data_IF_632316191933
#
_entry.id   IF_632316191933
#
_cell.length_a   1.000
_cell.length_b   1.000
_cell.length_c   1.000
_cell.angle_alpha   90.00
_cell.angle_beta   90.00
_cell.angle_gamma   90.00
#
_symmetry.space_group_name_H-M   'P 1'
#
loop_
_entity.id
_entity.type
_entity.pdbx_description
1 polymer ?
#
# COMPACT_ATOMS: atom_id res chain seq x y z
N UNK A 1 -8.52 -0.13 1.49
CA UNK A 1 -8.46 -1.70 1.52
C UNK A 1 -9.14 -2.37 2.95
N UNK A 2 -10.01 -3.16 2.85
CA UNK A 2 -10.55 -3.90 3.52
C UNK A 2 -9.27 -4.96 4.45
N UNK A 3 -9.62 -5.76 5.94
CA UNK A 3 -7.98 -5.98 5.93
C UNK A 3 -8.69 -7.25 5.37
N UNK A 4 -9.75 -8.01 5.35
CA UNK A 4 -10.35 -9.72 4.45
C UNK A 4 -9.64 -9.32 3.46
N UNK A 5 -9.58 -7.99 2.22
CA UNK A 5 -8.96 -8.22 0.82
C UNK A 5 -8.12 -7.98 1.50
N UNK A 6 -6.74 -7.90 2.28
CA UNK A 6 -5.44 -8.11 2.47
C UNK A 6 -5.05 -9.41 1.96
N UNK A 7 -6.05 -9.86 3.25
CA UNK A 7 -5.52 -11.54 3.79
C UNK A 7 -5.68 -12.36 2.56
N UNK A 8 -6.83 -12.38 1.41
CA UNK A 8 -7.43 -12.98 0.38
C UNK A 8 -5.90 -12.66 -0.40
N UNK A 9 -5.65 -11.52 -0.69
CA UNK A 9 -4.15 -11.15 -1.45
C UNK A 9 -2.96 -11.98 -1.22
N UNK A 10 -2.89 -12.47 0.60
CA UNK A 10 -1.53 -12.48 1.10
C UNK A 10 -1.87 -14.39 0.53
N UNK A 11 -3.32 -14.72 0.73
CA UNK A 11 -3.35 -16.55 0.59
C UNK A 11 -3.20 -16.52 -0.84
N UNK A 12 -3.96 -15.81 -1.80
CA UNK A 12 -3.68 -16.06 -3.32
C UNK A 12 -1.77 -15.55 -3.79
N UNK A 13 -1.49 -14.56 -3.42
CA UNK A 13 0.01 -14.53 -3.55
C UNK A 13 0.76 -16.00 -3.19
N UNK A 14 0.43 -16.65 -2.25
CA UNK A 14 0.86 -17.98 -1.27
C UNK A 14 0.75 -19.18 -2.20
N UNK A 15 -0.54 -19.26 -2.73
CA UNK A 15 -1.07 -20.24 -3.63
C UNK A 15 0.03 -20.55 -5.00
N UNK A 16 -0.17 -19.17 -5.47
CA UNK A 16 0.26 -19.13 -6.75
C UNK A 16 2.09 -18.84 -6.37
N UNK A 17 2.73 -18.64 -5.21
CA UNK A 17 3.91 -19.14 -5.00
C UNK A 17 4.05 -20.69 -4.85
N UNK A 18 2.87 -21.64 -4.00
CA UNK A 18 3.98 -22.85 -4.25
C UNK A 18 3.17 -23.52 -5.08
N UNK A 19 3.05 -23.17 -6.34
CA UNK A 19 1.85 -24.12 -7.70
C UNK A 19 3.52 -24.41 -7.98
N UNK A 20 3.22 -25.61 -9.01
CA UNK A 20 4.34 -26.10 -9.39
C UNK A 20 3.57 -26.44 -11.24
N UNK A 21 4.57 -26.22 -12.09
CA UNK A 21 6.16 -25.83 -12.17
C UNK A 21 6.33 -24.18 -11.99
N UNK A 22 7.48 -23.74 -11.44
CA UNK A 22 7.88 -22.55 -11.67
C UNK A 22 7.59 -21.77 -13.24
N UNK A 23 6.97 -21.73 -13.66
CA UNK A 23 6.65 -21.01 -14.83
C UNK A 23 7.05 -19.52 -14.44
N UNK A 24 7.42 -18.54 -15.50
CA UNK A 24 7.71 -17.08 -15.37
C UNK A 24 6.18 -16.39 -15.52
N UNK A 25 5.05 -16.25 -15.71
CA UNK A 25 3.86 -15.78 -15.88
C UNK A 25 3.29 -16.06 -14.13
N UNK A 26 3.45 -17.52 -13.14
CA UNK A 26 3.32 -17.99 -12.20
C UNK A 26 3.77 -16.96 -10.91
N UNK A 27 5.42 -16.88 -11.14
CA UNK A 27 6.22 -16.16 -10.89
C UNK A 27 5.95 -14.83 -10.29
N UNK A 28 5.83 -14.22 -11.57
CA UNK A 28 5.71 -12.27 -11.65
C UNK A 28 4.27 -12.14 -10.82
N UNK A 29 3.03 -13.25 -10.71
CA UNK A 29 1.83 -12.85 -10.94
C UNK A 29 2.10 -13.04 -9.09
N UNK A 30 2.53 -14.20 -8.64
CA UNK A 30 2.99 -14.08 -7.21
C UNK A 30 3.22 -13.27 -6.45
N UNK A 31 4.33 -12.33 -6.93
CA UNK A 31 5.53 -11.32 -6.77
C UNK A 31 4.64 -10.33 -6.90
N UNK A 32 3.68 -9.85 -7.71
CA UNK A 32 2.98 -8.90 -7.93
C UNK A 32 1.67 -8.48 -6.68
N UNK A 33 1.54 -9.71 -6.66
CA UNK A 33 -0.04 -10.04 -5.67
C UNK A 33 0.49 -9.84 -4.35
N UNK A 34 1.69 -9.94 -3.98
CA UNK A 34 2.26 -10.14 -2.72
C UNK A 34 2.93 -8.80 -2.19
N UNK A 35 3.31 -7.86 -3.36
CA UNK A 35 3.67 -6.24 -3.26
C UNK A 35 2.86 -5.57 -2.74
N UNK A 36 1.28 -6.05 -3.87
CA UNK A 36 -0.11 -5.30 -3.67
C UNK A 36 -0.43 -5.08 -2.07
N UNK A 37 -0.46 -6.65 -1.72
CA UNK A 37 -1.10 -7.30 -0.15
C UNK A 37 -0.22 -6.13 0.96
N UNK A 38 1.36 -5.97 0.82
CA UNK A 38 2.40 -5.05 1.43
C UNK A 38 2.11 -4.03 1.11
N UNK A 39 2.11 -3.42 -0.28
CA UNK A 39 1.11 -1.72 -0.11
C UNK A 39 -0.35 -1.43 0.28
N UNK A 40 -0.67 -2.62 0.55
CA UNK A 40 -2.16 -2.01 1.31
C UNK A 40 -2.02 -2.25 2.62
N UNK A 41 -1.29 -2.76 3.32
CA UNK A 41 -1.24 -2.96 4.68
C UNK A 41 -0.40 -1.80 5.30
N UNK A 42 0.89 -1.81 4.24
CA UNK A 42 1.98 -0.25 4.99
C UNK A 42 0.94 0.91 4.68
N UNK A 43 -0.01 0.86 3.97
CA UNK A 43 -1.11 2.27 3.88
C UNK A 43 -1.77 2.31 5.31
N UNK A 44 -2.60 0.78 5.48
CA UNK A 44 -3.30 0.75 6.15
C UNK A 44 -2.66 0.87 7.55
N UNK A 45 -1.48 0.50 7.93
CA UNK A 45 -0.36 0.96 9.10
C UNK A 45 -0.37 2.77 9.06
N UNK A 46 0.07 2.91 8.07
CA UNK A 46 -0.23 4.65 8.21
C UNK A 46 -1.52 5.31 8.91
N UNK A 47 -2.55 4.93 8.10
CA UNK A 47 -3.66 4.98 8.53
C UNK A 47 -4.03 5.19 10.38
N UNK A 48 -3.56 4.08 10.60
CA UNK A 48 -4.07 3.56 12.10
C UNK A 48 -3.24 4.49 13.26
N UNK A 49 -1.82 5.16 12.51
CA UNK A 49 -0.86 5.82 13.04
C UNK A 49 -1.36 7.30 13.23
N UNK A 50 -1.98 7.86 11.57
CA UNK A 50 -2.83 8.99 11.96
C UNK A 50 -3.95 9.04 12.71
N UNK A 51 -4.48 8.28 12.63
CA UNK A 51 -6.13 7.69 13.56
C UNK A 51 -5.56 7.81 15.35
N UNK A 52 -4.51 7.51 15.45
CA UNK A 52 -3.81 7.00 17.20
C UNK A 52 -3.22 8.76 17.39
N UNK A 53 -3.01 9.78 16.36
CA UNK A 53 -2.82 10.59 16.32
C UNK A 53 -3.77 11.62 16.62
N UNK A 54 -4.92 11.26 16.74
CA UNK A 54 -6.21 11.74 16.95
C UNK A 54 -6.97 12.47 15.89
N UNK A 55 -6.33 12.41 14.30
CA UNK A 55 -6.90 12.40 13.33
C UNK A 55 -8.23 11.34 12.67
N UNK A 56 -9.37 11.89 12.22
CA UNK A 56 -10.30 11.20 11.79
C UNK A 56 -9.99 10.05 10.16
N UNK A 57 -10.23 8.77 10.74
CA UNK A 57 -10.06 8.21 9.27
C UNK A 57 -10.78 8.43 7.82
N UNK A 58 -11.40 9.20 8.03
CA UNK A 58 -12.20 9.83 6.71
C UNK A 58 -11.05 10.60 5.82
N UNK A 59 -10.34 11.69 7.21
CA UNK A 59 -9.96 12.58 6.36
C UNK A 59 -8.08 12.25 6.37
N UNK A 60 -7.66 10.97 7.06
CA UNK A 60 -6.64 10.09 6.63
C UNK A 60 -6.53 9.23 5.32
N UNK A 61 -7.44 9.20 4.71
CA UNK A 61 -8.05 8.40 3.82
C UNK A 61 -7.87 9.16 2.72
N UNK A 62 -8.23 10.50 3.41
CA UNK A 62 -8.48 11.85 1.92
C UNK A 62 -7.19 12.23 1.38
N UNK A 63 -6.23 12.22 2.42
CA UNK A 63 -4.88 12.61 2.44
C UNK A 63 -3.95 11.65 1.59
N UNK A 64 -4.20 10.38 2.36
CA UNK A 64 -3.45 9.30 1.51
C UNK A 64 -3.62 9.45 0.12
N UNK A 65 -4.56 9.30 -0.19
CA UNK A 65 -5.18 9.37 -1.61
C UNK A 65 -4.25 10.01 -2.20
N UNK A 66 -4.42 11.37 -1.75
CA UNK A 66 -3.30 12.50 -2.51
C UNK A 66 -2.48 12.34 -2.53
N UNK A 67 -1.65 11.68 -1.19
CA UNK A 67 0.36 11.89 -1.20
C UNK A 67 0.72 11.27 -2.12
N UNK A 68 -0.26 10.09 -3.00
CA UNK A 68 0.28 8.96 -4.03
C UNK A 68 1.74 7.88 -3.40
N UNK A 69 1.70 7.60 -2.18
CA UNK A 69 2.12 7.05 -1.46
C UNK A 69 2.93 5.99 -2.63
N UNK A 70 3.88 5.51 -3.54
CA UNK A 70 4.08 4.73 -4.76
C UNK A 70 5.69 3.96 -4.19
N UNK A 71 6.12 4.04 -3.04
CA UNK A 71 7.68 3.73 -2.41
C UNK A 71 7.56 3.61 -1.36
N UNK A 72 8.40 2.86 -1.32
CA UNK A 72 9.15 2.71 0.30
C UNK A 72 9.85 4.01 0.87
N UNK A 73 10.38 4.95 -0.32
CA UNK A 73 11.07 6.11 0.45
C UNK A 73 9.74 7.21 0.33
N UNK A 74 8.75 7.40 -0.15
CA UNK A 74 7.62 8.15 -0.03
C UNK A 74 6.89 7.90 1.02
N UNK A 75 6.57 6.24 1.69
CA UNK A 75 5.76 5.97 3.12
C UNK A 75 6.92 5.96 4.19
N UNK A 76 7.92 6.16 4.28
CA UNK A 76 9.30 6.84 5.30
C UNK A 76 8.99 8.06 5.38
N UNK A 77 8.73 9.21 4.31
CA UNK A 77 8.20 10.59 4.31
C UNK A 77 6.92 10.64 5.12
N UNK A 78 6.29 9.68 4.67
CA UNK A 78 4.73 9.79 5.50
C UNK A 78 4.60 9.47 6.81
N UNK A 79 5.32 8.44 7.29
CA UNK A 79 5.60 8.13 8.68
C UNK A 79 6.73 8.96 9.54
N UNK A 80 7.19 9.59 8.86
CA UNK A 80 8.27 10.75 9.40
C UNK A 80 7.06 12.14 9.68
N UNK A 81 6.44 12.71 8.73
CA UNK A 81 5.35 13.81 8.39
C UNK A 81 4.58 13.78 9.73
N UNK A 82 3.75 12.64 9.95
CA UNK A 82 3.55 11.59 11.22
C UNK A 82 4.11 12.01 12.73
N UNK A 83 5.14 12.37 12.48
CA UNK A 83 6.13 12.46 13.72
C UNK A 83 6.45 11.06 14.20
N UNK A 84 6.89 9.89 13.49
CA UNK A 84 7.55 8.62 13.72
C UNK A 84 8.32 8.63 13.19
N UNK A 85 9.73 7.59 13.70
CA UNK A 85 11.05 7.90 13.12
C UNK A 85 11.10 7.30 12.09
N UNK A 86 12.14 7.75 11.44
CA UNK A 86 12.15 7.20 9.84
C UNK A 86 12.80 5.67 9.53
N UNK A 87 11.84 5.04 9.36
CA UNK A 87 12.20 3.34 9.26
C UNK A 87 13.56 3.27 9.32
N UNK A 88 14.64 3.85 8.50
CA UNK A 88 15.89 3.46 8.63
C UNK A 88 16.49 3.23 9.68
N UNK A 89 16.01 3.91 10.95
CA UNK A 89 16.26 4.35 12.18
C UNK A 89 15.18 3.38 13.24
N UNK A 90 14.66 2.37 12.68
CA UNK A 90 13.97 1.52 13.62
C UNK A 90 15.09 -0.23 13.80
N UNK A 91 14.75 -0.16 14.97
CA UNK A 91 16.07 -1.46 15.41
C UNK A 91 15.02 -2.58 15.05
N UNK A 92 15.29 -3.47 15.22
CA UNK A 92 15.09 -5.09 15.38
C UNK A 92 14.76 -5.65 14.20
N UNK A 93 13.64 -6.39 14.21
CA UNK A 93 13.09 -7.25 13.53
C UNK A 93 12.51 -6.23 12.22
N UNK A 94 12.05 -5.11 12.98
CA UNK A 94 11.07 -3.90 12.23
C UNK A 94 12.39 -3.35 10.94
N UNK A 95 13.35 -2.82 11.38
CA UNK A 95 14.43 -2.30 10.57
C UNK A 95 14.79 -3.45 9.59
N UNK A 96 15.13 -4.37 10.39
CA UNK A 96 15.21 -5.80 8.82
C UNK A 96 14.43 -5.85 7.77
N UNK A 97 13.11 -6.14 8.16
CA UNK A 97 12.26 -6.21 7.66
C UNK A 97 11.54 -5.28 6.35
N UNK A 98 11.91 -3.21 7.03
CA UNK A 98 12.27 -2.98 6.15
C UNK A 98 12.77 -2.09 5.46
N UNK A 99 14.09 -2.31 5.93
CA UNK A 99 15.21 -2.82 4.74
C UNK A 99 14.85 -3.61 3.66
N UNK A 100 14.87 -4.74 4.16
CA UNK A 100 14.27 -5.74 3.20
C UNK A 100 13.53 -5.33 2.41
N UNK A 101 12.18 -5.16 2.40
CA UNK A 101 11.51 -4.42 1.28
C UNK A 101 11.76 -3.34 0.52
N UNK A 102 12.54 -2.24 1.15
CA UNK A 102 13.49 -1.15 0.07
C UNK A 102 14.05 -2.12 -0.77
N UNK A 103 15.33 -3.09 -0.55
CA UNK A 103 15.98 -3.31 -1.13
C UNK A 103 15.57 -4.30 -2.40
N UNK A 104 14.28 -5.01 -2.15
CA UNK A 104 13.13 -5.84 -2.77
C UNK A 104 12.98 -4.82 -4.24
N UNK A 105 12.58 -3.50 -3.44
CA UNK A 105 11.35 -2.41 -4.66
C UNK A 105 12.33 -2.63 -6.09
N UNK A 106 13.08 -2.11 -6.06
CA UNK A 106 14.08 -1.77 -7.48
C UNK A 106 13.56 -3.22 -8.30
N UNK A 107 13.33 -4.35 -7.98
CA UNK A 107 12.97 -5.46 -8.76
C UNK A 107 11.30 -5.23 -8.86
N UNK A 108 10.32 -4.54 -8.17
CA UNK A 108 9.27 -4.32 -8.58
C UNK A 108 8.90 -3.25 -9.80
N UNK A 109 10.18 -2.29 -9.80
CA UNK A 109 10.08 -1.09 -10.43
C UNK A 109 10.52 -1.82 -11.98
N UNK A 110 11.22 -2.59 -11.89
CA UNK A 110 11.77 -3.18 -13.81
C UNK A 110 10.76 -4.46 -13.96
N UNK A 111 9.95 -5.22 -12.63
CA UNK A 111 8.69 -5.36 -13.46
C UNK A 111 7.76 -4.80 -14.23
N UNK A 112 7.10 -4.15 -12.90
CA UNK A 112 5.99 -3.10 -13.60
C UNK A 112 6.75 -2.41 -15.10
N UNK A 113 8.10 -2.20 -14.84
CA UNK A 113 8.49 -1.02 -16.46
C UNK A 113 8.60 -2.49 -17.44
N UNK A 114 8.26 -3.79 -17.38
CA UNK A 114 8.79 -4.46 -18.76
C UNK A 114 9.98 -4.76 -19.24
N UNK A 115 10.75 -4.57 -17.94
CA UNK A 115 12.13 -5.05 -17.65
C UNK A 115 12.38 -6.61 -18.29
N UNK A 116 12.52 -7.01 -19.23
CA UNK A 116 12.59 -8.72 -20.02
C UNK A 116 13.32 -9.85 -19.08
N UNK A 117 14.87 -8.91 -18.57
CA UNK A 117 16.03 -10.28 -17.93
C UNK A 117 15.70 -10.23 -16.62
N UNK A 118 14.87 -11.05 -15.79
CA UNK A 118 14.68 -11.00 -14.41
C UNK A 118 14.68 -12.70 -14.45
N UNK A 119 15.80 -12.74 -13.33
CA UNK A 119 15.79 -14.34 -13.36
C UNK A 119 14.74 -14.82 -12.43
N UNK A 120 13.67 -15.83 -12.97
CA UNK A 120 12.62 -16.03 -12.06
C UNK A 120 12.94 -17.03 -10.54
N UNK A 121 13.92 -17.39 -10.05
CA UNK A 121 14.55 -17.53 -9.06
C UNK A 121 15.25 -16.12 -8.10
N UNK A 122 15.50 -15.29 -8.84
CA UNK A 122 15.72 -14.03 -7.81
C UNK A 122 13.95 -13.38 -7.46
N UNK A 123 13.10 -13.64 -8.32
CA UNK A 123 11.83 -13.02 -8.19
C UNK A 123 10.95 -13.96 -7.21
N UNK A 124 11.55 -15.40 -7.38
CA UNK A 124 10.76 -15.99 -6.29
C UNK A 124 11.21 -16.49 -4.77
N UNK A 125 12.58 -16.06 -4.46
CA UNK A 125 13.62 -15.69 -3.08
C UNK A 125 12.57 -14.28 -3.19
N UNK A 126 12.35 -13.50 -3.68
CA UNK A 126 11.70 -12.39 -3.37
C UNK A 126 10.64 -12.16 -2.86
N UNK A 127 9.79 -12.82 -3.84
CA UNK A 127 8.33 -13.01 -3.32
C UNK A 127 7.80 -13.85 -1.63
N UNK A 128 8.88 -15.05 -0.98
CA UNK A 128 9.21 -15.62 0.05
C UNK A 128 9.45 -14.86 0.95
N UNK A 129 10.43 -13.60 0.82
CA UNK A 129 10.33 -12.61 1.59
C UNK A 129 9.74 -11.63 1.94
N UNK A 130 8.95 -11.28 0.86
CA UNK A 130 7.60 -10.60 1.22
C UNK A 130 6.68 -10.92 2.04
N UNK A 131 6.16 -12.72 1.60
CA UNK A 131 5.40 -13.13 1.86
C UNK A 131 5.50 -13.52 3.45
N UNK A 132 6.74 -13.90 4.03
CA UNK A 132 7.47 -13.87 5.09
C UNK A 132 7.10 -12.79 6.16
N UNK A 133 7.44 -11.49 5.76
CA UNK A 133 7.01 -10.73 6.30
C UNK A 133 5.37 -10.61 6.38
N UNK A 134 4.92 -10.76 5.75
CA UNK A 134 3.13 -10.01 5.39
C UNK A 134 3.05 -11.42 6.55
N UNK A 135 3.11 -12.27 6.68
CA UNK A 135 2.45 -13.38 7.59
C UNK A 135 3.15 -13.17 9.06
N UNK A 136 4.21 -12.99 9.24
CA UNK A 136 4.72 -12.94 10.53
C UNK A 136 4.67 -11.04 11.40
N UNK A 137 3.89 -10.86 11.83
CA UNK A 137 2.94 -9.51 12.21
C UNK A 137 3.84 -9.29 13.41
N UNK A 138 4.60 -9.94 14.03
CA UNK A 138 5.37 -9.23 15.06
C UNK A 138 6.51 -8.37 15.02
N UNK A 139 6.71 -8.33 13.44
CA UNK A 139 7.60 -6.94 13.67
C UNK A 139 7.64 -5.64 13.23
N UNK A 140 5.50 -5.50 12.76
CA UNK A 140 4.96 -4.94 13.06
C UNK A 140 4.36 -4.27 14.47
N UNK A 141 4.90 -5.04 15.47
CA UNK A 141 4.55 -5.17 17.46
C UNK A 141 5.46 -4.41 18.04
N UNK A 142 6.85 -4.41 17.50
CA UNK A 142 8.00 -3.62 17.83
C UNK A 142 7.89 -2.21 16.71
N UNK A 143 7.16 -1.81 16.16
CA UNK A 143 7.13 -0.14 15.23
C UNK A 143 6.95 0.19 16.58
N UNK A 144 8.35 1.40 17.04
CA UNK A 144 8.18 2.37 17.81
C UNK A 144 6.87 3.28 17.20
N UNK A 145 5.58 3.40 17.58
CA UNK A 145 4.78 4.26 18.06
C UNK A 145 5.13 5.40 18.90
N UNK A 146 6.29 5.65 19.29
CA UNK A 146 6.64 6.68 19.77
C UNK A 146 6.44 7.89 18.83
N UNK A 147 5.67 8.94 19.84
CA UNK A 147 5.33 10.27 19.45
C UNK A 147 7.35 10.70 19.48
N UNK A 148 7.58 10.82 18.32
CA UNK A 148 8.95 11.92 18.97
C UNK A 148 8.89 12.93 19.73
N UNK A 149 8.09 13.12 20.27
CA UNK A 149 7.68 14.47 21.82
C UNK A 149 8.06 13.89 22.91
N UNK A 150 7.24 12.12 22.96
CA UNK A 150 7.10 11.36 24.35
C UNK A 150 7.78 9.81 24.46
N UNK A 151 9.15 9.71 24.88
CA UNK A 151 9.71 8.79 24.92
C UNK A 151 8.92 7.52 25.24
N UNK A 152 7.93 6.99 25.82
CA UNK A 152 7.34 5.85 26.63
C UNK A 152 6.01 5.43 27.38
N UNK A 153 5.12 5.78 26.38
CA UNK A 153 3.80 5.17 26.66
C UNK A 153 3.19 3.80 24.98
N UNK A 154 3.17 3.05 25.17
CA UNK A 154 2.37 1.99 24.72
C UNK A 154 1.15 2.29 24.84
N UNK A 155 0.22 2.62 23.84
CA UNK A 155 -1.33 3.17 24.05
C UNK A 155 -1.55 1.60 23.12
N UNK A 156 -2.73 1.46 24.07
CA UNK A 156 -3.87 0.09 23.48
C UNK A 156 -5.07 0.84 22.41
N UNK A 157 -5.23 0.30 21.77
CA UNK A 157 -6.00 0.48 20.61
C UNK A 157 -7.56 0.33 20.90
N UNK A 158 -8.15 -0.33 21.82
CA UNK A 158 -10.18 -0.37 21.96
C UNK A 158 -10.29 0.79 22.56
N UNK A 159 -10.16 1.56 23.34
CA UNK A 159 -10.91 3.17 23.80
C UNK A 159 -10.63 4.08 23.12
N UNK A 160 -9.93 4.17 21.90
CA UNK A 160 -10.20 5.22 20.55
C UNK A 160 -10.87 4.94 19.40
N UNK A 161 -11.72 3.91 19.27
CA UNK A 161 -12.53 3.72 18.04
C UNK A 161 -13.78 4.61 18.55
N UNK A 162 -14.41 5.43 19.61
CA UNK A 162 -15.13 6.35 20.30
C UNK A 162 -15.48 6.92 19.09
N UNK A 163 -16.24 7.37 18.26
CA UNK A 163 -16.43 8.65 17.74
C UNK A 163 -17.05 9.90 18.64
N UNK A 164 -15.82 11.14 18.28
CA UNK A 164 -16.24 12.36 18.69
C UNK A 164 -16.94 12.57 17.20
N UNK A 165 -18.12 12.89 18.23
CA UNK A 165 -19.15 13.99 17.24
C UNK A 165 -18.50 15.64 17.21
N UNK A 166 -18.07 15.46 15.90
CA UNK A 166 -17.01 17.05 15.35
C UNK A 166 -18.17 17.91 14.93
N UNK A 167 -18.21 19.04 14.81
CA UNK A 167 -18.78 20.07 13.46
C UNK A 167 -18.16 19.98 12.58
N UNK A 168 -18.77 20.48 11.32
CA UNK A 168 -18.48 20.05 10.40
C UNK A 168 -17.23 21.07 9.96
N UNK A 169 -17.25 22.32 10.70
CA UNK A 169 -16.47 23.43 10.81
C UNK A 169 -14.61 22.98 11.34
N UNK A 170 -15.17 22.39 12.58
CA UNK A 170 -13.88 21.39 13.24
C UNK A 170 -13.27 20.55 12.19
N UNK A 171 -14.25 19.25 10.90
CA UNK A 171 -13.43 18.22 10.43
C UNK A 171 -12.79 19.05 9.87
N UNK A 172 -13.71 20.25 8.74
CA UNK A 172 -12.81 20.45 7.61
C UNK A 172 -10.86 21.56 8.09
N UNK A 173 -11.02 22.09 9.42
CA UNK A 173 -10.19 22.72 9.67
C UNK A 173 -9.27 21.29 10.21
N UNK A 174 -9.72 20.05 10.57
CA UNK A 174 -8.74 19.46 11.29
C UNK A 174 -8.22 18.58 9.59
N UNK A 175 -8.74 18.60 8.72
CA UNK A 175 -8.41 17.82 7.47
C UNK A 175 -7.32 18.66 6.88
N UNK A 176 -7.61 20.06 6.79
CA UNK A 176 -6.19 21.14 6.12
C UNK A 176 -5.28 20.89 7.19
N UNK A 177 -5.36 20.73 8.97
CA UNK A 177 -3.97 20.45 9.68
C UNK A 177 -3.25 19.84 9.11
N UNK A 178 -3.89 18.02 9.12
CA UNK A 178 -4.11 16.92 8.44
C UNK A 178 -3.05 17.19 6.95
N UNK A 179 -3.04 17.74 6.44
CA UNK A 179 -2.71 18.05 4.68
C UNK A 179 -1.23 18.96 5.02
N UNK A 180 -1.45 19.81 5.86
CA UNK A 180 -0.21 20.71 5.81
C UNK A 180 0.67 19.43 6.16
N UNK A 181 0.23 18.94 7.92
CA UNK A 181 1.47 17.81 8.51
C UNK A 181 1.95 17.21 7.17
N UNK A 182 1.51 16.28 6.32
CA UNK A 182 1.55 15.79 5.40
C UNK A 182 2.35 16.02 3.88
N UNK A 183 2.53 17.62 4.33
CA UNK A 183 2.55 18.55 3.15
C UNK A 183 1.71 18.00 1.50
N UNK A 184 0.27 18.26 1.46
CA UNK A 184 -0.68 17.80 0.73
C UNK A 184 -1.16 18.75 0.16
N UNK A 185 -1.54 19.43 -0.67
CA UNK A 185 -2.01 20.33 -1.23
C UNK A 185 -3.66 19.68 -1.78
N UNK A 186 -4.78 19.99 -1.01
CA UNK A 186 -5.84 19.86 -1.11
C UNK A 186 -6.46 20.25 -2.22
N UNK A 187 -5.99 21.51 -2.41
CA UNK A 187 -6.45 22.53 -3.76
C UNK A 187 -6.41 21.88 -5.02
N UNK A 188 -5.51 20.90 -5.20
CA UNK A 188 -4.74 19.86 -6.50
C UNK A 188 -5.98 19.05 -6.18
N UNK A 189 -7.03 18.96 -7.18
CA UNK A 189 -7.73 17.98 -7.23
C UNK A 189 -7.20 16.68 -8.06
N UNK A 190 -7.48 15.56 -7.29
CA UNK A 190 -6.84 14.77 -7.81
C UNK A 190 -7.96 14.10 -9.39
N UNK A 191 -7.65 14.48 -10.58
CA UNK A 191 -7.77 14.16 -11.49
C UNK A 191 -8.27 13.01 -11.01
N UNK A 192 -9.61 12.70 -11.81
CA UNK A 192 -10.75 11.22 -11.52
C UNK A 192 -10.00 10.34 -12.14
N UNK A 193 -10.04 9.22 -12.02
CA UNK A 193 -9.46 8.34 -12.94
C UNK A 193 -10.52 8.32 -14.45
N UNK A 194 -10.14 8.77 -15.22
CA UNK A 194 -10.14 8.78 -16.86
C UNK A 194 -11.77 7.87 -16.81
N UNK A 195 -12.79 8.21 -17.14
CA UNK A 195 -14.01 7.25 -16.68
C UNK A 195 -13.67 5.77 -18.08
N UNK A 196 -14.47 4.96 -17.51
CA UNK A 196 -14.19 3.82 -18.21
C UNK A 196 -14.47 3.97 -19.90
N UNK A 197 -15.13 4.74 -20.29
CA UNK A 197 -15.65 6.00 -21.49
C UNK A 197 -14.78 6.31 -21.74
N UNK A 198 -13.80 7.40 -21.27
CA UNK A 198 -12.95 8.18 -21.40
C UNK A 198 -11.66 7.03 -21.94
N UNK A 199 -11.41 6.26 -21.11
CA UNK A 199 -9.96 4.88 -21.04
C UNK A 199 -10.64 4.44 -22.49
N UNK A 200 -11.62 3.76 -23.03
CA UNK A 200 -12.28 3.04 -24.18
C UNK A 200 -11.85 4.08 -25.21
N UNK A 201 -12.07 5.59 -25.27
CA UNK A 201 -11.94 6.14 -26.18
C UNK A 201 -9.73 6.54 -26.32
N UNK A 202 -9.75 6.87 -25.91
CA UNK A 202 -8.09 6.53 -25.37
C UNK A 202 -7.59 5.49 -26.12
N UNK A 203 -7.95 4.59 -25.87
CA UNK A 203 -7.36 3.17 -26.29
C UNK A 203 -7.63 3.00 -28.43
N UNK A 204 -8.96 3.37 -28.60
CA UNK A 204 -9.52 3.67 -29.47
C UNK A 204 -8.37 4.12 -30.86
N UNK A 205 -8.56 5.96 -30.08
CA UNK A 205 -7.08 7.00 -30.61
C UNK A 205 -6.14 6.49 -30.67
N UNK A 206 -5.37 5.69 -30.20
CA UNK A 206 -4.41 5.04 -29.71
C UNK A 206 -4.06 3.77 -30.51
N UNK A 207 -5.14 3.14 -31.05
CA UNK A 207 -5.47 2.42 -32.67
C UNK A 207 -5.51 0.97 -32.09
N UNK A 208 -5.52 0.87 -30.88
CA UNK A 208 -5.54 -0.32 -30.21
C UNK A 208 -7.13 -0.70 -30.79
N UNK A 209 -7.69 -1.51 -31.75
CA UNK A 209 -8.76 -1.83 -31.94
C UNK A 209 -8.93 -3.17 -31.57
N UNK A 210 -10.28 -3.35 -30.70
CA UNK A 210 -11.19 -4.09 -30.16
C UNK A 210 -10.91 -5.42 -31.13
N UNK A 211 -9.90 -6.14 -30.77
CA UNK A 211 -10.92 -7.41 -31.17
C UNK A 211 -11.90 -8.18 -30.71
N UNK A 212 -12.75 -7.70 -31.46
CA UNK A 212 -14.71 -8.11 -31.25
C UNK A 212 -14.31 -9.74 -31.45
N UNK A 213 -13.82 -10.65 -30.87
CA UNK A 213 -13.99 -11.99 -30.67
C UNK A 213 -15.41 -12.37 -30.41
N UNK A 214 -16.14 -12.48 -31.22
CA UNK A 214 -18.04 -12.87 -31.19
C UNK A 214 -17.61 -14.03 -30.65
N UNK A 215 -17.91 -14.17 -29.31
CA UNK A 215 -18.41 -15.37 -28.43
C UNK A 215 -19.88 -15.98 -29.01
N UNK A 216 -20.26 -16.05 -29.93
CA UNK A 216 -21.38 -16.73 -30.40
C UNK A 216 -21.93 -17.14 -29.36
N UNK A 217 -22.97 -17.02 -28.12
CA UNK A 217 -23.68 -17.65 -27.17
C UNK A 217 -24.69 -18.38 -28.17
N UNK A 218 -24.43 -19.45 -28.88
CA UNK A 218 -25.33 -20.65 -29.14
C UNK A 218 -25.84 -21.89 -28.08
N UNK A 219 -26.76 -21.41 -27.09
CA UNK A 219 -27.52 -22.54 -26.51
C UNK A 219 -27.36 -24.01 -27.31
N UNK A 220 -27.32 -24.57 -26.66
CA UNK A 220 -27.92 -26.37 -26.58
C UNK A 220 -27.98 -26.63 -25.30
#
# INVERSE_FOLDING_TARGET
>A
MEPSAIKILIEQATLLHNSEPRSTGSTYTAFLTSWVAWEALRTRFIRVVIHHKGWLLKDADKVLAQQRIGSTRHAASALGNVGLLDPDQWSGKSGKGWKALRDIEPLRNRIVHGFKSIEPDRIHAATSVVLCLLSDHEWLSSVPIVDAAKTKERILVGPLLNPRRSSKLTQQRQLEELAKVMKVDLSSGVRPLPSRVHLAKLATDAGFKKNHGDCDSKAL
#
